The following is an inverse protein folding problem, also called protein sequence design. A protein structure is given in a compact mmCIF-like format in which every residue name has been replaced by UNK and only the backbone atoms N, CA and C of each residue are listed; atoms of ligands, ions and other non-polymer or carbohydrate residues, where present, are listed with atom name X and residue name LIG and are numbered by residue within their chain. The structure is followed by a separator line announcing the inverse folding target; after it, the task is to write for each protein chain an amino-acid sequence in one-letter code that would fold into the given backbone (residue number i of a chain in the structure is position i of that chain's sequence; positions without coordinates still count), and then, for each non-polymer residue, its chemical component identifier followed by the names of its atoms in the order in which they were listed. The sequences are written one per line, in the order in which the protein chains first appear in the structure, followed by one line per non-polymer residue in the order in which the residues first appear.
data_IF_445787817613
#
_entry.id   IF_445787817613
#
_cell.length_a   1.000
_cell.length_b   1.000
_cell.length_c   1.000
_cell.angle_alpha   90.00
_cell.angle_beta   90.00
_cell.angle_gamma   90.00
#
_symmetry.space_group_name_H-M   'P 1'
#
loop_
_entity.id
_entity.type
_entity.pdbx_description
1 polymer ?
#
# COMPACT_ATOMS: atom_id res chain seq x y z
N UNK A 1 7.78 -2.55 -24.44
CA UNK A 1 7.09 -1.43 -24.50
C UNK A 1 6.64 -0.52 -25.78
N UNK A 2 5.70 -0.52 -26.35
CA UNK A 2 4.83 0.38 -27.59
C UNK A 2 5.52 1.20 -28.07
N UNK A 3 5.79 1.97 -29.29
CA UNK A 3 6.00 3.16 -29.74
C UNK A 3 5.17 4.16 -29.03
N UNK A 4 4.38 4.02 -28.84
CA UNK A 4 3.14 5.28 -27.97
C UNK A 4 3.50 5.14 -26.69
N UNK A 5 4.18 4.33 -25.85
CA UNK A 5 4.67 4.20 -24.32
C UNK A 5 5.64 5.12 -24.50
N UNK A 6 6.26 4.62 -24.96
CA UNK A 6 7.77 5.60 -25.31
C UNK A 6 7.36 6.97 -26.00
N UNK A 7 6.50 7.30 -26.37
CA UNK A 7 6.07 8.92 -26.67
C UNK A 7 5.70 9.22 -25.74
N UNK A 8 4.85 8.77 -24.41
CA UNK A 8 4.34 9.39 -23.34
C UNK A 8 5.03 9.34 -22.35
N UNK A 9 6.22 8.58 -22.19
CA UNK A 9 7.11 8.64 -21.57
C UNK A 9 8.20 9.58 -21.72
N UNK A 10 8.51 9.69 -23.08
CA UNK A 10 9.43 10.71 -23.27
C UNK A 10 9.00 12.16 -23.11
N UNK A 11 7.65 12.20 -23.51
CA UNK A 11 6.78 13.61 -23.44
C UNK A 11 6.52 14.16 -21.44
N UNK A 12 6.84 13.20 -21.08
CA UNK A 12 6.41 12.94 -19.54
C UNK A 12 7.55 13.36 -18.90
N UNK A 13 9.13 13.05 -19.33
CA UNK A 13 10.09 13.25 -18.76
C UNK A 13 10.69 14.09 -19.55
N UNK A 14 10.25 14.85 -20.70
CA UNK A 14 10.65 15.99 -21.39
C UNK A 14 10.21 17.47 -20.51
N UNK A 15 8.83 17.36 -20.29
CA UNK A 15 7.72 17.97 -19.41
C UNK A 15 8.42 18.52 -18.15
N UNK A 16 8.70 17.58 -17.28
CA UNK A 16 9.68 17.24 -16.01
C UNK A 16 10.50 18.09 -15.30
N UNK A 17 12.20 18.14 -16.76
CA UNK A 17 12.43 18.43 -16.73
C UNK A 17 12.87 20.00 -17.15
N UNK A 18 12.07 20.52 -18.23
CA UNK A 18 12.78 21.61 -19.05
C UNK A 18 11.45 22.76 -18.85
N UNK A 19 10.20 22.38 -18.20
CA UNK A 19 8.81 23.34 -17.64
C UNK A 19 9.50 24.09 -16.60
N UNK A 20 9.05 25.23 -16.39
CA UNK A 20 8.86 26.12 -15.25
C UNK A 20 7.83 25.84 -14.56
N UNK A 21 7.76 25.38 -12.48
CA UNK A 21 7.13 25.12 -11.82
C UNK A 21 5.61 24.90 -11.64
N UNK A 22 5.10 26.22 -12.32
CA UNK A 22 3.79 26.93 -12.71
C UNK A 22 3.31 25.79 -13.50
N UNK A 23 4.04 25.45 -14.87
CA UNK A 23 3.38 24.86 -15.64
C UNK A 23 4.10 23.34 -15.62
N UNK A 24 4.88 23.08 -14.60
CA UNK A 24 5.03 21.37 -14.03
C UNK A 24 3.66 21.01 -13.12
N UNK A 25 2.84 21.68 -12.58
CA UNK A 25 1.70 21.85 -11.63
C UNK A 25 0.52 21.52 -12.59
N UNK A 26 0.47 22.59 -13.69
CA UNK A 26 -0.39 22.27 -15.05
C UNK A 26 -0.42 20.90 -15.29
N UNK A 27 0.91 20.80 -15.56
CA UNK A 27 0.58 19.44 -16.88
C UNK A 27 1.28 18.05 -15.90
N UNK A 28 1.90 18.19 -14.82
CA UNK A 28 1.81 17.20 -13.71
C UNK A 28 0.28 16.22 -13.28
N UNK A 29 -0.56 17.05 -12.88
CA UNK A 29 -1.87 16.03 -12.71
C UNK A 29 -2.69 15.38 -13.60
N UNK A 30 -2.78 15.91 -14.78
CA UNK A 30 -3.15 15.34 -16.36
C UNK A 30 -2.28 14.13 -16.63
N UNK A 31 -0.97 14.45 -16.97
CA UNK A 31 0.07 13.41 -16.45
C UNK A 31 -0.17 12.12 -15.99
N UNK A 32 -0.32 12.53 -14.58
CA UNK A 32 -0.43 11.53 -13.38
C UNK A 32 -1.91 10.65 -13.85
N UNK A 33 -2.83 11.46 -14.72
CA UNK A 33 -3.92 10.95 -15.31
C UNK A 33 -3.99 10.11 -16.32
N UNK A 34 -2.70 10.23 -17.16
CA UNK A 34 -2.35 9.36 -18.34
C UNK A 34 -1.58 8.59 -18.14
N UNK A 35 -0.79 8.56 -16.99
CA UNK A 35 0.04 7.49 -16.64
C UNK A 35 -0.77 5.84 -16.10
N UNK A 36 -1.99 6.92 -15.01
CA UNK A 36 -3.32 5.47 -14.88
C UNK A 36 -3.88 5.20 -15.94
N UNK A 37 -4.58 5.93 -17.34
CA UNK A 37 -5.25 5.72 -18.40
C UNK A 37 -4.77 4.41 -19.19
N UNK A 38 -3.04 4.74 -19.17
CA UNK A 38 -2.58 3.62 -20.01
C UNK A 38 -2.12 2.20 -19.27
N UNK A 39 -2.30 2.52 -18.13
CA UNK A 39 -2.19 1.44 -17.35
C UNK A 39 -3.73 0.60 -17.08
N UNK A 40 -4.63 1.33 -17.37
CA UNK A 40 -5.70 0.70 -17.50
C UNK A 40 -5.59 -0.06 -18.89
N UNK A 41 -5.48 0.57 -19.68
CA UNK A 41 -5.39 0.25 -21.34
C UNK A 41 -4.26 -0.79 -21.50
N UNK A 42 -3.13 -0.90 -20.71
CA UNK A 42 -2.35 -2.18 -20.98
C UNK A 42 -2.86 -3.34 -20.45
N UNK A 43 -4.05 -3.37 -19.02
CA UNK A 43 -4.52 -4.49 -18.75
C UNK A 43 -6.12 -4.03 -18.24
N UNK A 44 -6.95 -3.83 -19.36
CA UNK A 44 -8.17 -3.41 -19.60
C UNK A 44 -9.04 -4.19 -18.92
N UNK A 45 -8.82 -5.22 -18.14
CA UNK A 45 -9.54 -6.68 -17.48
C UNK A 45 -9.15 -6.56 -16.21
N UNK A 46 -10.56 -7.09 -15.63
CA UNK A 46 -10.06 -7.80 -13.93
C UNK A 46 -10.18 -9.18 -14.42
N UNK A 47 -9.49 -9.79 -13.33
CA UNK A 47 -9.26 -10.73 -13.38
C UNK A 47 -10.50 -11.44 -12.44
N UNK A 48 -10.81 -12.04 -12.08
CA UNK A 48 -12.31 -12.83 -11.57
C UNK A 48 -12.27 -14.15 -10.73
N UNK A 49 -12.40 -14.09 -9.65
CA UNK A 49 -12.30 -15.27 -8.86
C UNK A 49 -13.97 -15.63 -7.76
N UNK A 50 -13.97 -16.84 -8.05
CA UNK A 50 -14.94 -17.20 -6.93
C UNK A 50 -14.59 -17.65 -5.73
N UNK A 51 -14.64 -16.98 -4.40
CA UNK A 51 -14.58 -17.79 -3.73
C UNK A 51 -15.77 -18.37 -3.00
N UNK A 52 -15.29 -19.80 -2.39
CA UNK A 52 -16.50 -20.61 -2.03
C UNK A 52 -16.04 -21.10 -0.52
N UNK A 53 -16.92 -20.94 0.40
CA UNK A 53 -16.54 -21.36 1.79
C UNK A 53 -17.77 -22.01 2.61
N UNK A 54 -17.11 -23.05 2.85
CA UNK A 54 -18.40 -24.38 3.71
C UNK A 54 -18.31 -24.14 5.05
N UNK A 55 -18.94 -23.22 5.94
CA UNK A 55 -18.99 -22.65 7.25
C UNK A 55 -20.17 -23.79 7.93
N UNK A 56 -20.11 -23.81 8.98
CA UNK A 56 -21.37 -24.01 9.97
C UNK A 56 -22.48 -23.67 9.89
N UNK A 57 -22.69 -22.31 9.15
CA UNK A 57 -23.42 -21.53 9.24
C UNK A 57 -24.43 -22.22 7.49
N UNK A 58 -23.60 -22.52 6.50
CA UNK A 58 -24.35 -22.62 5.21
C UNK A 58 -23.01 -22.41 4.46
N UNK A 59 -23.33 -22.97 3.11
CA UNK A 59 -22.21 -22.61 1.93
C UNK A 59 -22.48 -20.61 1.67
N UNK A 60 -21.32 -20.24 1.80
CA UNK A 60 -21.02 -18.97 1.22
C UNK A 60 -20.04 -18.77 0.23
N UNK A 61 -20.67 -17.88 -0.66
CA UNK A 61 -19.83 -17.62 -1.90
C UNK A 61 -19.91 -15.93 -2.00
N UNK A 62 -18.62 -15.92 -2.99
CA UNK A 62 -18.07 -14.56 -2.87
C UNK A 62 -17.18 -14.68 -4.18
N UNK A 63 -18.10 -13.08 -5.19
CA UNK A 63 -17.08 -12.83 -6.35
C UNK A 63 -16.27 -11.80 -6.48
N UNK A 64 -14.82 -12.05 -6.55
CA UNK A 64 -14.14 -11.06 -6.01
C UNK A 64 -13.06 -10.87 -7.75
N UNK A 65 -13.28 -9.43 -8.03
CA UNK A 65 -12.59 -8.65 -9.26
C UNK A 65 -11.55 -8.14 -8.76
N UNK A 66 -10.27 -8.43 -9.43
CA UNK A 66 -9.58 -7.45 -8.92
C UNK A 66 -8.54 -7.40 -10.74
N UNK A 67 -7.72 -6.17 -10.58
CA UNK A 67 -6.66 -5.57 -11.34
C UNK A 67 -5.29 -6.38 -11.05
N UNK A 68 -5.13 -6.71 -9.85
CA UNK A 68 -3.65 -6.76 -9.17
C UNK A 68 -3.75 -8.30 -8.91
N UNK A 69 -2.81 -8.39 -7.95
CA UNK A 69 -2.55 -9.72 -7.53
C UNK A 69 -3.40 -10.09 -6.18
N UNK A 70 -4.57 -10.85 -6.20
CA UNK A 70 -4.98 -11.01 -4.86
C UNK A 70 -5.19 -10.83 -3.47
N UNK A 71 -4.96 -9.22 -3.03
CA UNK A 71 -4.36 -9.23 -1.71
C UNK A 71 -5.15 -8.80 -0.91
N UNK A 72 -6.15 -7.89 -1.34
CA UNK A 72 -7.49 -7.61 -0.46
C UNK A 72 -8.19 -8.83 -0.02
N UNK A 73 -8.16 -10.01 -0.75
CA UNK A 73 -8.69 -11.22 -0.65
C UNK A 73 -8.35 -11.35 0.73
N UNK A 74 -7.09 -11.36 1.09
CA UNK A 74 -6.05 -11.61 1.83
C UNK A 74 -6.19 -10.97 3.50
N UNK A 75 -6.87 -9.92 3.44
CA UNK A 75 -7.18 -9.21 4.39
C UNK A 75 -8.63 -9.68 5.13
N UNK A 76 -9.65 -9.43 3.97
CA UNK A 76 -10.83 -10.47 3.88
C UNK A 76 -10.71 -11.68 4.41
N UNK A 77 -9.99 -12.36 4.60
CA UNK A 77 -10.23 -14.11 5.15
C UNK A 77 -10.63 -13.79 6.25
N UNK A 78 -10.28 -13.37 7.66
CA UNK A 78 -10.34 -13.29 8.80
C UNK A 78 -12.10 -12.72 9.26
N UNK A 79 -12.62 -11.79 8.35
CA UNK A 79 -13.32 -11.00 8.89
C UNK A 79 -14.70 -11.83 7.83
N UNK A 80 -14.60 -12.76 6.93
CA UNK A 80 -15.83 -13.25 6.21
C UNK A 80 -15.44 -14.78 5.47
N UNK A 81 -14.68 -15.41 6.07
CA UNK A 81 -14.06 -16.68 5.75
C UNK A 81 -13.75 -17.43 6.61
N UNK A 82 -13.99 -19.00 6.21
CA UNK A 82 -13.30 -19.79 7.80
C UNK A 82 -12.15 -20.13 6.56
N UNK A 83 -11.11 -20.94 7.83
CA UNK A 83 -9.64 -21.51 7.00
C UNK A 83 -10.11 -22.33 5.79
N UNK A 84 -11.24 -22.99 5.30
CA UNK A 84 -11.32 -23.97 4.27
C UNK A 84 -12.23 -23.46 3.47
N UNK A 85 -11.44 -22.29 2.87
CA UNK A 85 -11.60 -21.41 1.65
C UNK A 85 -11.23 -22.01 -0.01
N UNK A 86 -12.06 -22.58 -0.80
CA UNK A 86 -11.54 -22.73 -2.23
C UNK A 86 -11.18 -21.68 -2.98
N UNK A 87 -10.51 -21.22 -3.60
CA UNK A 87 -10.30 -19.76 -4.63
C UNK A 87 -10.44 -20.31 -5.46
N UNK A 88 -11.03 -20.14 -6.79
CA UNK A 88 -11.19 -20.70 -8.65
C UNK A 88 -11.39 -19.67 -9.32
N UNK A 89 -10.06 -19.66 -10.25
CA UNK A 89 -10.12 -18.20 -11.34
C UNK A 89 -11.53 -18.76 -12.47
N UNK A 90 -12.59 -18.28 -12.47
CA UNK A 90 -13.70 -18.12 -13.23
C UNK A 90 -13.59 -17.47 -14.59
N UNK A 91 -12.97 -16.28 -14.43
CA UNK A 91 -12.56 -15.69 -15.94
C UNK A 91 -11.89 -14.22 -16.37
N UNK A 92 -11.67 -13.98 -17.09
CA UNK A 92 -11.56 -12.03 -16.74
C UNK A 92 -12.26 -11.45 -17.71
N UNK A 93 -12.72 -10.25 -17.07
CA UNK A 93 -14.22 -8.95 -17.26
C UNK A 93 -13.73 -8.07 -17.77
N UNK A 94 -13.67 -7.56 -19.25
CA UNK A 94 -13.24 -5.93 -19.64
C UNK A 94 -13.79 -5.44 -18.76
N UNK A 95 -13.10 -4.01 -18.23
CA UNK A 95 -13.64 -3.14 -17.33
C UNK A 95 -14.61 -2.30 -17.65
N UNK A 96 -15.07 -2.10 -18.72
CA UNK A 96 -16.41 -1.31 -19.24
C UNK A 96 -17.63 -2.41 -18.99
N UNK A 97 -17.32 -3.36 -19.07
CA UNK A 97 -18.44 -4.45 -18.83
C UNK A 97 -18.77 -5.06 -17.75
N UNK A 98 -17.98 -4.13 -16.41
CA UNK A 98 -17.95 -4.73 -14.93
C UNK A 98 -19.52 -4.16 -14.56
N UNK A 99 -20.35 -3.55 -15.26
CA UNK A 99 -21.61 -3.33 -14.76
C UNK A 99 -22.34 -4.32 -14.42
N UNK A 100 -22.33 -4.81 -16.36
CA UNK A 100 -23.42 -5.98 -16.84
C UNK A 100 -22.86 -7.06 -15.55
N UNK A 101 -21.56 -7.34 -15.71
CA UNK A 101 -21.05 -8.94 -14.92
C UNK A 101 -21.67 -8.74 -13.07
N UNK A 102 -21.14 -7.42 -12.34
CA UNK A 102 -21.35 -7.43 -10.90
C UNK A 102 -23.26 -8.31 -11.31
N UNK A 103 -24.25 -7.21 -11.68
CA UNK A 103 -25.81 -7.38 -11.81
C UNK A 103 -26.25 -8.83 -12.12
N UNK A 104 -25.83 -9.61 -12.88
CA UNK A 104 -26.03 -11.34 -13.13
C UNK A 104 -25.32 -11.77 -12.50
N UNK A 105 -24.37 -11.97 -11.42
CA UNK A 105 -23.73 -12.99 -10.67
C UNK A 105 -24.15 -12.91 -9.24
N UNK A 106 -24.17 -14.64 -9.23
CA UNK A 106 -25.46 -14.95 -8.11
C UNK A 106 -23.92 -14.95 -7.04
N UNK A 107 -23.95 -14.36 -6.14
CA UNK A 107 -23.06 -14.70 -5.17
C UNK A 107 -23.59 -13.75 -3.80
N UNK A 108 -23.27 -14.19 -2.65
CA UNK A 108 -23.68 -13.67 -1.01
C UNK A 108 -22.93 -12.15 -1.57
N UNK A 109 -21.12 -12.35 -1.74
CA UNK A 109 -21.05 -11.17 -1.78
C UNK A 109 -20.21 -10.59 -3.02
N UNK A 110 -19.95 -9.21 -3.38
CA UNK A 110 -19.31 -9.27 -5.06
C UNK A 110 -18.36 -7.90 -3.93
N UNK A 111 -16.97 -8.15 -4.65
CA UNK A 111 -15.85 -7.73 -3.90
C UNK A 111 -15.05 -6.94 -5.18
N UNK A 112 -14.61 -5.51 -5.35
CA UNK A 112 -14.11 -4.96 -6.46
C UNK A 112 -13.11 -4.07 -5.64
N UNK A 113 -11.54 -4.82 -6.10
CA UNK A 113 -10.29 -4.63 -5.76
C UNK A 113 -10.02 -3.64 -6.85
N UNK A 114 -9.87 -2.11 -6.70
CA UNK A 114 -9.92 -0.89 -8.13
C UNK A 114 -9.31 -0.09 -7.74
N UNK A 115 -8.77 0.86 -8.25
CA UNK A 115 -7.62 2.20 -7.62
C UNK A 115 -8.97 3.40 -7.75
N UNK A 116 -8.77 4.03 -7.22
CA UNK A 116 -10.00 5.16 -6.66
C UNK A 116 -10.91 6.08 -8.21
N UNK A 117 -10.25 6.04 -9.29
CA UNK A 117 -10.30 6.42 -10.50
C UNK A 117 -11.46 5.44 -10.99
N UNK A 118 -11.64 4.39 -11.07
CA UNK A 118 -12.12 3.46 -11.27
C UNK A 118 -13.47 2.62 -10.52
N UNK A 119 -13.60 3.23 -9.19
CA UNK A 119 -14.56 3.03 -8.37
C UNK A 119 -15.63 3.55 -8.75
N UNK A 120 -15.57 5.19 -9.50
CA UNK A 120 -16.82 6.18 -9.59
C UNK A 120 -17.40 5.34 -10.97
N UNK A 121 -16.66 4.19 -11.49
CA UNK A 121 -17.77 3.53 -13.02
C UNK A 121 -17.96 2.26 -12.63
N UNK A 122 -17.95 2.20 -10.99
CA UNK A 122 -18.51 0.70 -10.74
C UNK A 122 -19.94 1.48 -9.89
N UNK A 123 -21.17 0.23 -10.22
CA UNK A 123 -22.48 0.29 -10.01
C UNK A 123 -22.39 0.60 -7.97
N UNK A 124 -22.42 1.44 -7.70
CA UNK A 124 -22.20 2.15 -6.31
C UNK A 124 -23.38 2.52 -5.84
N UNK A 125 -24.93 2.24 -6.01
CA UNK A 125 -26.31 2.47 -5.34
C UNK A 125 -26.21 1.61 -4.47
N UNK A 126 -25.29 0.41 -4.12
CA UNK A 126 -25.55 -0.17 -2.93
C UNK A 126 -24.56 -0.44 -2.59
N UNK A 127 -22.98 -0.21 -2.78
CA UNK A 127 -21.89 -0.59 -2.97
C UNK A 127 -21.10 -0.05 -1.29
N UNK A 128 -20.74 -0.49 -0.67
CA UNK A 128 -20.00 -0.18 0.19
C UNK A 128 -18.10 0.47 0.01
N UNK A 129 -17.99 1.28 -0.23
CA UNK A 129 -16.84 1.99 -0.93
C UNK A 129 -15.82 1.92 0.42
N UNK A 130 -14.44 0.70 0.44
CA UNK A 130 -13.38 1.16 1.85
C UNK A 130 -11.85 0.93 0.92
N UNK A 131 -11.33 2.47 1.54
CA UNK A 131 -10.26 2.78 1.13
C UNK A 131 -9.02 1.02 1.63
N UNK A 132 -8.83 0.20 0.95
CA UNK A 132 -7.71 -0.81 1.38
C UNK A 132 -6.44 -0.42 2.07
N UNK A 133 -6.02 0.85 1.82
CA UNK A 133 -4.90 1.72 2.67
C UNK A 133 -5.38 3.36 3.19
N UNK A 134 -5.25 3.57 4.61
CA UNK A 134 -4.99 4.76 4.75
C UNK A 134 -3.25 5.44 5.19
N UNK A 135 -3.07 6.27 4.85
CA UNK A 135 -1.62 6.69 4.89
C UNK A 135 -2.22 7.95 5.58
N UNK A 136 -1.09 8.04 6.78
CA UNK A 136 -0.83 9.47 7.45
C UNK A 136 -0.08 10.03 7.20
N UNK A 137 0.01 11.61 6.57
CA UNK A 137 0.94 12.31 6.11
C UNK A 137 1.12 13.38 7.08
N UNK A 138 2.67 13.74 7.66
CA UNK A 138 3.19 14.33 8.82
C UNK A 138 3.81 15.66 7.84
N UNK A 139 3.48 17.20 8.16
CA UNK A 139 4.17 18.05 7.15
C UNK A 139 5.29 18.42 7.79
N UNK A 140 6.28 18.02 6.96
CA UNK A 140 7.89 18.85 7.86
C UNK A 140 8.16 19.96 7.42
N UNK A 141 7.24 20.75 6.66
CA UNK A 141 8.29 21.80 6.35
C UNK A 141 8.37 22.70 7.37
N UNK A 142 9.20 23.69 7.57
CA UNK A 142 9.56 24.71 8.37
C UNK A 142 11.04 24.28 9.21
N UNK A 143 11.14 24.94 10.51
CA UNK A 143 11.90 24.65 11.44
C UNK A 143 11.41 23.23 12.12
N UNK A 144 12.40 23.05 13.05
CA UNK A 144 11.67 21.69 13.83
C UNK A 144 10.99 22.16 14.61
N UNK A 145 11.37 23.24 15.48
CA UNK A 145 10.05 23.63 16.48
C UNK A 145 8.99 24.11 15.33
N UNK A 146 8.66 24.36 14.10
CA UNK A 146 7.22 24.74 13.31
C UNK A 146 6.91 23.21 13.38
N UNK A 147 7.49 22.57 13.02
CA UNK A 147 6.91 20.93 13.22
C UNK A 147 6.56 20.01 14.42
N UNK A 148 7.64 20.53 15.54
CA UNK A 148 6.86 20.15 16.45
C UNK A 148 5.41 20.79 17.29
N UNK A 149 5.54 22.01 16.69
CA UNK A 149 3.97 22.74 17.11
C UNK A 149 2.77 22.40 16.77
N UNK A 150 2.98 21.55 16.06
CA UNK A 150 2.07 21.00 14.67
C UNK A 150 1.73 19.48 15.57
N UNK A 151 2.52 19.09 16.45
CA UNK A 151 2.49 17.77 17.02
C UNK A 151 1.07 17.84 18.16
N UNK A 152 0.43 17.01 18.77
CA UNK A 152 -0.36 17.03 20.35
C UNK A 152 0.59 17.22 21.27
N UNK A 153 0.18 18.36 22.16
CA UNK A 153 0.73 18.23 23.40
C UNK A 153 1.53 17.17 23.86
N UNK A 154 0.81 16.11 24.18
CA UNK A 154 1.22 14.63 24.79
C UNK A 154 2.78 14.38 23.86
N UNK A 155 2.75 14.43 22.38
CA UNK A 155 4.04 13.86 21.92
C UNK A 155 4.72 15.15 22.15
N UNK A 156 5.01 16.56 22.21
CA UNK A 156 5.54 17.58 22.07
C UNK A 156 6.29 17.52 23.26
N UNK A 157 5.19 17.09 24.71
CA UNK A 157 5.83 17.31 25.95
C UNK A 157 6.54 16.50 26.77
N UNK A 158 5.99 14.82 26.60
CA UNK A 158 5.71 13.87 27.19
C UNK A 158 6.86 12.64 26.31
N UNK A 159 6.29 12.64 25.23
CA UNK A 159 7.11 11.33 24.66
C UNK A 159 8.88 12.01 24.10
N UNK A 160 8.89 13.02 23.51
CA UNK A 160 10.16 13.31 23.16
C UNK A 160 10.95 13.53 23.65
N UNK A 161 10.94 13.90 25.42
CA UNK A 161 11.46 14.01 26.29
C UNK A 161 11.77 12.66 26.89
N UNK A 162 10.92 11.91 27.28
CA UNK A 162 11.26 10.73 27.28
C UNK A 162 12.02 9.66 26.84
N UNK A 163 11.85 9.84 25.28
CA UNK A 163 12.57 9.53 23.87
C UNK A 163 14.11 10.08 24.48
N UNK A 164 14.54 10.86 24.76
CA UNK A 164 15.76 11.80 25.09
C UNK A 164 15.91 11.34 26.37
N UNK A 165 15.63 11.21 27.63
CA UNK A 165 15.57 10.65 29.10
C UNK A 165 16.12 9.51 29.20
N UNK A 166 15.70 7.97 27.76
CA UNK A 166 16.05 7.12 28.56
C UNK A 166 17.29 6.65 27.41
N UNK A 167 17.87 7.55 26.59
CA UNK A 167 18.81 7.23 25.96
C UNK A 167 18.70 7.09 24.72
N UNK A 168 17.55 6.47 23.86
CA UNK A 168 17.32 6.19 23.10
C UNK A 168 18.26 7.09 21.65
N UNK A 169 18.16 6.43 20.92
CA UNK A 169 19.16 6.92 19.58
C UNK A 169 18.77 6.45 18.14
N UNK A 170 19.23 6.71 17.08
CA UNK A 170 19.04 6.47 15.69
C UNK A 170 20.12 6.05 15.33
N UNK A 171 19.74 5.12 13.72
CA UNK A 171 20.71 4.94 12.79
C UNK A 171 20.27 4.55 11.70
N UNK A 172 20.98 5.45 10.46
CA UNK A 172 20.61 5.00 9.13
C UNK A 172 21.48 3.96 8.93
N UNK A 173 21.00 3.01 7.91
CA UNK A 173 21.73 1.91 6.94
C UNK A 173 20.77 1.50 6.12
N UNK A 174 21.90 1.31 5.57
CA UNK A 174 22.16 0.78 4.12
C UNK A 174 22.67 -0.77 4.14
N UNK A 175 23.04 -1.07 4.97
CA UNK A 175 23.96 -2.59 5.14
C UNK A 175 23.04 -3.96 5.43
N UNK A 176 22.92 -4.54 4.15
CA UNK A 176 22.23 -6.00 4.22
C UNK A 176 22.01 -6.48 5.29
N UNK A 177 22.96 -7.07 6.10
CA UNK A 177 23.41 -7.66 7.60
C UNK A 177 22.15 -6.91 8.40
N UNK A 178 22.19 -5.81 8.78
CA UNK A 178 21.38 -5.30 9.94
C UNK A 178 20.00 -5.39 9.12
N UNK A 179 19.94 -5.33 7.51
CA UNK A 179 18.08 -5.32 7.20
C UNK A 179 18.10 -7.04 7.41
N UNK A 180 18.68 -8.06 7.31
CA UNK A 180 18.31 -9.47 7.83
C UNK A 180 18.20 -9.72 8.84
N UNK A 181 19.20 -8.98 9.96
CA UNK A 181 18.48 -8.83 11.32
C UNK A 181 17.20 -8.32 11.73
N UNK A 182 16.90 -7.02 11.16
CA UNK A 182 15.52 -6.19 11.20
C UNK A 182 14.55 -7.11 10.67
N UNK A 183 14.47 -8.03 9.69
CA UNK A 183 13.62 -8.60 9.17
C UNK A 183 13.12 -10.09 9.72
N UNK A 184 13.97 -10.91 10.12
CA UNK A 184 13.65 -11.66 11.09
C UNK A 184 13.84 -11.72 12.62
N UNK A 185 14.33 -10.79 13.51
CA UNK A 185 14.39 -10.40 13.99
C UNK A 185 13.24 -9.55 14.94
N UNK A 186 13.13 -8.57 14.04
CA UNK A 186 11.72 -7.77 14.37
C UNK A 186 10.71 -7.46 13.83
N UNK A 187 10.48 -7.24 12.45
CA UNK A 187 9.59 -7.47 11.71
C UNK A 187 8.50 -8.40 11.63
N UNK A 188 9.02 -9.62 11.44
CA UNK A 188 8.16 -10.84 11.54
C UNK A 188 7.65 -11.02 13.06
N UNK A 189 8.06 -10.82 14.08
CA UNK A 189 7.61 -10.90 15.51
C UNK A 189 6.93 -10.06 15.43
N UNK A 190 7.00 -9.05 15.25
CA UNK A 190 5.94 -7.96 15.41
C UNK A 190 4.81 -8.17 14.65
N UNK A 191 5.22 -8.53 13.48
CA UNK A 191 3.62 -8.99 12.12
C UNK A 191 3.08 -10.13 12.71
N UNK A 192 3.61 -10.76 13.81
CA UNK A 192 2.75 -12.26 14.65
C UNK A 192 1.90 -11.72 15.66
N UNK A 193 3.03 -11.26 16.20
CA UNK A 193 2.24 -10.36 17.90
C UNK A 193 1.17 -9.40 17.37
N UNK A 194 1.03 -8.97 16.73
CA UNK A 194 -0.17 -7.74 16.26
C UNK A 194 -1.13 -8.42 15.26
N UNK A 195 -0.83 -8.82 14.58
CA UNK A 195 -1.71 -9.89 13.38
C UNK A 195 -2.17 -11.09 13.64
N UNK A 196 -1.63 -12.19 14.36
CA UNK A 196 -1.70 -13.86 14.95
C UNK A 196 -1.94 -14.10 13.49
N UNK A 197 -2.87 -14.78 13.19
CA UNK A 197 -3.18 -15.51 12.24
C UNK A 197 -3.91 -14.61 10.77
N UNK A 198 -3.85 -13.33 10.98
CA UNK A 198 -4.02 -12.68 9.99
C UNK A 198 -2.72 -12.15 9.37
N UNK A 199 -1.74 -12.19 10.11
CA UNK A 199 -0.47 -11.60 9.49
C UNK A 199 -0.27 -12.17 8.00
N UNK A 200 -0.14 -10.81 7.37
CA UNK A 200 0.74 -11.15 6.09
C UNK A 200 1.55 -10.45 5.63
N UNK A 201 2.64 -11.06 6.39
CA UNK A 201 3.87 -10.22 6.08
C UNK A 201 4.49 -10.44 5.00
N UNK A 202 5.63 -8.72 4.15
CA UNK A 202 5.62 -9.10 2.91
C UNK A 202 6.72 -9.69 3.05
N UNK A 203 7.39 -10.35 2.02
CA UNK A 203 8.65 -11.19 2.12
C UNK A 203 9.50 -10.60 1.98
N UNK A 204 10.64 -11.38 2.27
CA UNK A 204 12.00 -10.66 2.62
C UNK A 204 12.56 -9.59 0.87
N UNK A 205 12.06 -10.82 0.17
CA UNK A 205 12.42 -10.28 -1.14
C UNK A 205 11.92 -8.69 -1.65
N UNK A 206 10.70 -8.81 -1.03
CA UNK A 206 9.89 -7.53 -1.32
C UNK A 206 10.66 -6.36 -1.04
N UNK A 207 10.94 -6.65 0.58
CA UNK A 207 11.71 -5.61 2.04
C UNK A 207 12.75 -5.04 1.25
N UNK A 208 13.32 -6.53 0.33
CA UNK A 208 14.83 -6.36 0.25
C UNK A 208 15.09 -4.90 -0.93
N UNK A 209 13.64 -5.35 -1.86
CA UNK A 209 13.48 -4.51 -3.31
C UNK A 209 13.12 -2.91 -2.80
N UNK A 210 12.70 -2.68 -2.06
CA UNK A 210 12.72 -1.76 -0.92
C UNK A 210 13.97 -1.07 -0.64
N UNK A 211 14.50 -1.68 0.24
CA UNK A 211 15.76 -1.01 0.49
C UNK A 211 16.68 -0.57 -0.53
N UNK A 212 16.51 -1.14 -1.58
CA UNK A 212 17.29 -0.75 -2.64
C UNK A 212 17.33 0.46 -3.38
N UNK A 213 16.40 1.33 -2.52
CA UNK A 213 15.93 2.44 -2.67
C UNK A 213 15.24 3.74 -2.02
N UNK A 214 16.39 2.92 -0.35
CA UNK A 214 15.63 3.12 0.71
C UNK A 214 16.99 3.32 1.70
N UNK A 215 16.56 3.38 2.85
CA UNK A 215 17.12 2.99 3.86
C UNK A 215 16.38 2.39 5.15
N UNK A 216 17.56 1.35 6.09
CA UNK A 216 16.58 1.23 6.88
C UNK A 216 16.68 2.06 8.24
N UNK A 217 15.70 2.45 8.93
CA UNK A 217 15.55 3.69 10.19
C UNK A 217 15.97 2.96 11.32
N UNK A 218 16.62 2.46 11.92
CA UNK A 218 16.63 1.71 13.47
C UNK A 218 16.72 2.60 14.64
N UNK A 219 15.98 2.40 15.49
CA UNK A 219 16.31 2.65 17.08
C UNK A 219 16.94 2.40 17.65
N UNK A 220 17.72 2.51 18.18
CA UNK A 220 18.99 2.26 19.32
C UNK A 220 18.57 2.62 20.78
N UNK A 221 19.29 1.62 21.42
CA UNK A 221 19.30 1.85 23.10
C UNK A 221 20.52 1.20 23.51
N UNK A 222 21.55 1.92 23.69
CA UNK A 222 22.83 1.64 23.51
C UNK A 222 23.41 1.50 22.08
N UNK A 223 23.93 -0.15 22.20
CA UNK A 223 24.29 -0.43 20.87
C UNK A 223 23.26 -1.47 19.97
N UNK A 224 22.41 -2.09 20.52
CA UNK A 224 21.36 -2.60 20.28
C UNK A 224 20.53 -2.13 19.55
N UNK A 225 19.67 -2.49 18.41
CA UNK A 225 18.45 -1.76 18.01
C UNK A 225 17.43 -2.52 18.51
N UNK A 226 16.34 -1.73 18.70
CA UNK A 226 15.38 -2.24 19.52
C UNK A 226 13.48 -1.95 18.89
N UNK A 227 14.26 -1.05 17.79
CA UNK A 227 13.07 -1.01 16.44
C UNK A 227 13.56 -0.58 14.95
N UNK A 228 12.65 -0.71 14.36
CA UNK A 228 13.14 -0.12 12.98
C UNK A 228 11.67 0.21 12.20
N UNK A 229 12.23 0.37 10.74
CA UNK A 229 11.02 1.00 9.55
C UNK A 229 11.91 0.69 8.72
N UNK A 230 11.35 0.58 7.42
CA UNK A 230 12.37 0.58 6.31
C UNK A 230 11.08 2.27 5.77
N UNK A 231 12.56 2.93 5.15
CA UNK A 231 12.16 4.42 4.76
C UNK A 231 12.29 4.62 2.99
N UNK A 232 11.68 4.82 2.15
CA UNK A 232 11.75 5.44 0.98
C UNK A 232 11.88 6.61 1.13
N UNK A 233 12.95 7.33 0.23
CA UNK A 233 12.91 8.93 -0.11
C UNK A 233 12.49 9.16 -1.32
N UNK A 234 12.04 10.50 -1.35
CA UNK A 234 10.95 10.87 -2.74
C UNK A 234 11.50 12.33 -2.54
N UNK A 235 11.74 13.11 -3.76
CA UNK A 235 11.95 14.46 -3.78
C UNK A 235 10.90 15.60 -2.42
N UNK A 236 10.02 14.94 -2.00
CA UNK A 236 8.96 15.99 -1.30
C UNK A 236 8.42 14.99 -0.29
N UNK A 237 9.00 13.48 -0.20
CA UNK A 237 8.50 12.93 1.00
C UNK A 237 9.32 11.87 1.19
N UNK A 238 9.25 11.99 2.78
CA UNK A 238 9.69 10.47 3.68
C UNK A 238 8.48 9.33 3.80
N UNK A 239 8.47 8.37 2.99
CA UNK A 239 7.68 7.24 3.47
C UNK A 239 8.38 6.53 4.34
N UNK A 240 7.81 6.19 5.00
CA UNK A 240 7.73 4.62 6.47
C UNK A 240 6.77 3.63 5.55
N UNK A 241 7.24 2.58 5.23
CA UNK A 241 6.97 1.58 4.25
C UNK A 241 6.11 0.60 5.66
N UNK A 242 7.12 0.55 6.76
CA UNK A 242 6.56 -0.11 7.78
C UNK A 242 7.07 0.27 8.84
N UNK A 243 6.72 -0.20 9.98
CA UNK A 243 7.44 -0.19 11.18
C UNK A 243 7.74 -1.21 12.27
N UNK A 244 8.61 -1.58 12.72
CA UNK A 244 8.36 -3.12 13.71
C UNK A 244 9.41 -2.70 14.86
N UNK A 245 9.17 -3.32 16.14
CA UNK A 245 9.73 -2.95 17.34
C UNK A 245 9.51 -4.30 18.65
#
# INVERSE_FOLDING_TARGET
MGKISKLAYNLWFQAQLGAPPFVQNLIISPLVDIKEIFRIIKNPFFDVYRIQDQNQAGSFTATYYTTKEIRASRQFRGIFFSENLTITPIGRVPIWNIHKEITSIDSDIIMVETDKKLVNRLPCQKAIVIPLQVLLQIDLRGSWDDVKKRFHKTVSHTELRLTQKHGYTYQLSYDLQEFECFYHQMYLPTMEDRHGDLNLPLTKEDLAAYLKRGFLFLIKKGEQAVAGGCVIPNRKHLRFLLEAC
#
